data_IF_531434971113
#
_entry.id   IF_531434971113
#
_cell.length_a   1.000
_cell.length_b   1.000
_cell.length_c   1.000
_cell.angle_alpha   90.00
_cell.angle_beta   90.00
_cell.angle_gamma   90.00
#
_symmetry.space_group_name_H-M   'P 1'
#
loop_
_entity.id
_entity.type
_entity.pdbx_description
1 polymer ?
#
# COMPACT_ATOMS: atom_id res chain seq x y z
N UNK A 1 12.83 1.67 14.94
CA UNK A 1 11.97 1.87 16.14
C UNK A 1 11.96 2.39 17.16
N UNK A 2 11.05 4.01 17.05
CA UNK A 2 11.58 5.03 18.12
C UNK A 2 10.85 4.55 19.83
N UNK A 3 11.17 4.50 20.73
CA UNK A 3 10.78 4.34 22.03
C UNK A 3 10.07 4.76 22.69
N UNK A 4 9.35 5.82 21.67
CA UNK A 4 8.58 7.01 22.19
C UNK A 4 6.98 6.92 21.70
N UNK A 5 6.27 6.92 22.81
CA UNK A 5 4.36 7.05 21.85
C UNK A 5 3.85 8.33 22.52
N UNK A 6 3.33 8.88 21.84
CA UNK A 6 2.72 10.19 21.40
C UNK A 6 1.29 10.16 22.20
N UNK A 7 1.31 10.92 23.12
CA UNK A 7 0.38 11.04 24.40
C UNK A 7 -0.93 11.35 23.51
N UNK A 8 -2.31 11.18 23.51
CA UNK A 8 -3.72 11.88 22.80
C UNK A 8 -4.10 12.42 24.33
N UNK A 9 -4.22 13.69 24.11
CA UNK A 9 -4.79 14.34 25.19
C UNK A 9 -5.96 15.45 25.03
N UNK A 10 -7.14 15.21 25.65
CA UNK A 10 -8.34 15.93 26.01
C UNK A 10 -8.79 16.55 26.73
N UNK A 11 -8.39 17.68 26.85
CA UNK A 11 -8.36 19.04 28.65
C UNK A 11 -7.14 19.02 29.29
N UNK A 12 -7.35 17.69 30.28
CA UNK A 12 -6.35 17.61 30.92
C UNK A 12 -5.93 16.39 31.38
N UNK A 13 -6.39 14.96 30.43
CA UNK A 13 -6.92 13.70 30.72
C UNK A 13 -6.26 12.72 29.52
N UNK A 14 -5.60 12.39 29.82
CA UNK A 14 -4.84 11.17 28.81
C UNK A 14 -6.15 10.24 28.51
N UNK A 15 -6.15 10.13 26.85
CA UNK A 15 -7.33 9.35 26.44
C UNK A 15 -6.86 8.10 26.06
N UNK A 16 -5.32 8.20 25.39
CA UNK A 16 -4.79 7.17 24.63
C UNK A 16 -3.16 7.40 24.07
N UNK A 17 -2.28 6.58 23.92
CA UNK A 17 -1.11 6.68 23.00
C UNK A 17 -1.13 5.77 22.28
N UNK A 18 -0.33 6.09 21.33
CA UNK A 18 0.07 5.87 19.87
C UNK A 18 1.25 5.85 19.10
N UNK A 19 2.00 4.91 18.56
CA UNK A 19 3.14 5.23 17.64
C UNK A 19 3.60 6.35 16.78
N UNK A 20 4.68 6.68 16.70
CA UNK A 20 4.82 7.99 16.23
C UNK A 20 4.47 8.23 14.60
N UNK A 21 4.99 6.47 14.11
CA UNK A 21 4.17 6.18 12.78
C UNK A 21 2.89 6.24 12.68
N UNK A 22 2.37 6.09 13.46
CA UNK A 22 1.00 5.48 13.30
C UNK A 22 0.45 7.49 13.61
N UNK A 23 0.66 8.03 14.56
CA UNK A 23 0.28 9.69 14.97
C UNK A 23 0.36 9.99 13.88
N UNK A 24 1.22 9.88 13.17
CA UNK A 24 1.35 11.24 11.54
C UNK A 24 0.24 10.71 10.46
N UNK A 25 -0.34 9.40 10.34
CA UNK A 25 -1.12 8.86 10.19
C UNK A 25 -2.98 9.07 10.31
N UNK A 26 -3.01 9.41 11.79
CA UNK A 26 -4.16 9.12 12.37
C UNK A 26 -4.28 10.27 13.35
N UNK A 27 -3.52 11.38 14.02
CA UNK A 27 -3.74 12.04 14.39
C UNK A 27 -3.31 13.48 13.54
N UNK A 28 -2.95 13.48 12.50
CA UNK A 28 -2.77 15.08 11.79
C UNK A 28 -3.50 16.15 11.70
N UNK A 29 -3.22 17.46 11.45
CA UNK A 29 -4.00 18.11 11.83
C UNK A 29 -5.47 18.02 11.23
N UNK A 30 -6.62 18.65 12.09
CA UNK A 30 -8.13 18.08 11.75
C UNK A 30 -8.34 16.16 11.43
N UNK A 31 -8.05 15.49 11.71
CA UNK A 31 -7.73 14.30 11.58
C UNK A 31 -9.00 14.17 12.53
N UNK A 32 -9.69 12.62 12.60
CA UNK A 32 -10.82 12.43 13.17
C UNK A 32 -10.18 11.27 13.85
N UNK A 33 -9.80 11.16 15.34
CA UNK A 33 -9.62 10.36 16.14
C UNK A 33 -10.70 9.53 16.79
N UNK A 34 -11.18 8.45 16.60
CA UNK A 34 -11.86 7.61 17.62
C UNK A 34 -11.91 7.01 18.09
N UNK A 35 -11.99 6.62 19.51
CA UNK A 35 -11.87 5.91 20.86
C UNK A 35 -13.00 5.30 21.27
N UNK A 36 -13.24 4.02 21.33
CA UNK A 36 -14.24 3.69 22.40
C UNK A 36 -15.58 3.95 21.53
N UNK A 37 -15.47 4.45 20.49
CA UNK A 37 -17.38 4.86 20.07
C UNK A 37 -17.01 6.66 19.97
N UNK A 38 -16.28 7.40 20.99
CA UNK A 38 -16.20 8.48 20.91
C UNK A 38 -15.68 9.47 19.76
N UNK A 39 -15.88 10.49 18.96
CA UNK A 39 -15.01 10.65 18.55
C UNK A 39 -14.76 12.37 18.59
N UNK A 40 -13.02 12.40 17.94
CA UNK A 40 -12.27 13.31 18.76
C UNK A 40 -11.85 13.84 17.01
N UNK A 41 -11.85 15.40 17.56
CA UNK A 41 -11.01 15.86 16.39
C UNK A 41 -9.58 16.53 16.92
N UNK A 42 -8.11 16.13 16.21
CA UNK A 42 -6.99 17.06 16.21
C UNK A 42 -6.83 17.82 15.75
N UNK A 43 -5.94 18.49 17.12
CA UNK A 43 -5.75 20.03 16.90
C UNK A 43 -5.21 20.17 16.33
N UNK A 44 -3.71 19.83 17.10
CA UNK A 44 -2.35 20.13 17.05
C UNK A 44 -1.25 18.91 17.25
N UNK A 45 -0.99 18.53 16.52
CA UNK A 45 0.32 17.02 16.95
C UNK A 45 1.58 17.45 17.28
N UNK A 46 1.98 17.60 18.11
CA UNK A 46 3.76 18.05 18.60
C UNK A 46 4.53 17.04 18.91
N UNK A 47 5.12 16.72 17.24
CA UNK A 47 5.84 15.39 17.33
C UNK A 47 6.89 15.78 18.71
N UNK A 48 7.79 16.91 19.40
CA UNK A 48 9.06 17.03 19.51
C UNK A 48 8.69 16.85 21.01
N UNK A 49 7.03 17.31 21.73
CA UNK A 49 6.43 17.36 22.79
C UNK A 49 5.92 16.04 23.10
N UNK A 50 5.95 15.40 21.78
CA UNK A 50 4.97 13.84 22.16
C UNK A 50 3.63 14.00 22.53
N UNK A 51 3.15 14.93 22.00
CA UNK A 51 1.52 15.34 22.40
C UNK A 51 0.53 15.70 21.31
N UNK A 52 -0.23 15.09 21.19
CA UNK A 52 -1.52 15.40 20.82
C UNK A 52 -2.60 16.22 21.50
N UNK A 53 -3.37 17.06 21.13
CA UNK A 53 -4.48 18.10 21.23
C UNK A 53 -5.70 17.30 20.69
N UNK A 54 -6.39 17.05 21.49
CA UNK A 54 -8.32 16.49 20.62
C UNK A 54 -9.38 17.27 21.25
N UNK A 55 -10.27 17.14 20.32
CA UNK A 55 -11.15 17.91 21.08
C UNK A 55 -12.65 16.80 20.50
N UNK A 56 -13.74 16.73 21.65
CA UNK A 56 -14.87 15.61 21.09
C UNK A 56 -15.39 16.43 19.92
N UNK A 57 -15.96 15.27 19.14
CA UNK A 57 -16.39 16.27 17.92
C UNK A 57 -17.86 15.41 17.52
N UNK A 58 -18.81 15.79 16.76
CA UNK A 58 -19.76 14.68 16.56
C UNK A 58 -20.18 15.13 14.82
N UNK A 59 -18.96 14.06 14.19
CA UNK A 59 -19.43 14.35 12.93
C UNK A 59 -19.56 12.85 11.91
N UNK A 60 -20.68 12.68 10.74
CA UNK A 60 -20.70 11.46 10.13
C UNK A 60 -19.62 10.94 9.23
N UNK A 61 -18.37 11.63 9.28
CA UNK A 61 -17.23 11.07 8.69
C UNK A 61 -15.93 10.46 9.40
N UNK A 62 -15.36 9.61 8.85
CA UNK A 62 -13.39 9.56 9.08
C UNK A 62 -12.95 9.91 8.42
N UNK A 63 -11.74 10.29 8.28
CA UNK A 63 -10.34 10.51 8.16
C UNK A 63 -9.02 9.38 7.63
N UNK A 64 -8.71 9.28 6.11
CA UNK A 64 -7.87 8.29 6.34
C UNK A 64 -6.74 9.00 5.21
N UNK A 65 -5.83 8.48 5.86
CA UNK A 65 -4.58 9.62 5.46
C UNK A 65 -3.73 8.65 4.14
N UNK A 66 -3.55 9.11 2.83
CA UNK A 66 -2.62 8.90 1.54
C UNK A 66 -1.15 8.94 1.90
N UNK A 67 -0.51 7.79 2.13
CA UNK A 67 0.85 7.83 2.34
C UNK A 67 1.68 7.58 1.32
N UNK A 68 2.86 8.60 0.96
CA UNK A 68 3.94 8.49 -0.29
C UNK A 68 4.99 8.21 0.31
N UNK A 69 5.57 6.96 -0.03
CA UNK A 69 6.91 6.41 -0.15
C UNK A 69 7.63 6.35 -1.09
N UNK A 70 8.82 6.80 -0.60
CA UNK A 70 10.31 6.61 -1.38
C UNK A 70 11.24 6.15 -0.66
N UNK A 71 12.14 4.90 -1.72
CA UNK A 71 13.03 4.48 -1.28
C UNK A 71 14.34 4.86 -2.41
N UNK A 72 15.50 5.27 -2.36
CA UNK A 72 16.55 5.78 -2.77
C UNK A 72 17.78 5.03 -2.02
N UNK A 73 18.44 4.53 -3.20
CA UNK A 73 19.69 3.56 -2.73
C UNK A 73 21.26 5.22 -3.22
N UNK A 74 21.69 5.17 -1.67
CA UNK A 74 22.43 6.09 -1.26
C UNK A 74 23.84 6.06 -1.63
N UNK A 75 24.56 5.20 -1.05
CA UNK A 75 25.90 4.32 -1.70
C UNK A 75 26.24 3.28 -1.88
N UNK A 76 25.99 2.56 -2.81
CA UNK A 76 26.14 0.99 -3.40
C UNK A 76 28.00 0.65 -3.01
N UNK A 77 28.08 -0.05 -1.75
CA UNK A 77 29.13 -0.87 -1.59
C UNK A 77 29.09 -2.23 -2.17
N UNK A 78 28.48 -3.09 -2.31
CA UNK A 78 29.03 -4.12 -2.81
C UNK A 78 28.09 -4.37 -4.30
N UNK A 79 28.27 -5.17 -5.40
CA UNK A 79 27.57 -5.69 -6.74
C UNK A 79 27.85 -7.17 -6.59
N UNK A 80 26.65 -7.64 -7.34
CA UNK A 80 26.41 -9.04 -7.64
C UNK A 80 26.24 -8.74 -9.44
N UNK A 81 26.39 -9.56 -10.46
CA UNK A 81 25.86 -10.12 -11.56
C UNK A 81 25.28 -11.37 -11.39
N UNK A 82 24.06 -11.68 -11.67
CA UNK A 82 23.69 -13.28 -12.27
C UNK A 82 22.67 -12.93 -13.02
N UNK A 83 23.13 -13.64 -14.00
CA UNK A 83 22.65 -14.14 -15.39
C UNK A 83 22.29 -12.81 -15.84
N UNK A 84 22.51 -11.45 -16.12
CA UNK A 84 22.53 -10.58 -16.62
C UNK A 84 21.70 -9.26 -15.70
N UNK A 85 21.53 -10.09 -14.26
CA UNK A 85 20.65 -9.24 -13.81
C UNK A 85 21.53 -8.55 -12.57
N UNK A 86 21.64 -7.49 -12.33
CA UNK A 86 22.41 -6.49 -11.14
C UNK A 86 21.78 -6.27 -9.97
N UNK A 87 22.19 -6.69 -8.91
CA UNK A 87 21.99 -6.87 -7.31
C UNK A 87 23.22 -5.79 -6.57
N UNK A 88 22.64 -4.38 -6.14
CA UNK A 88 23.89 -3.59 -5.41
C UNK A 88 22.95 -3.52 -4.15
N UNK A 89 24.20 -4.07 -3.31
CA UNK A 89 24.05 -3.88 -1.83
C UNK A 89 24.73 -2.45 -1.04
N UNK A 90 23.89 -2.00 -0.37
CA UNK A 90 24.53 -0.69 0.29
C UNK A 90 23.69 0.10 0.85
N UNK A 91 23.67 1.08 1.27
CA UNK A 91 22.89 2.30 1.94
C UNK A 91 21.66 3.00 1.62
N UNK A 92 20.23 2.54 1.83
CA UNK A 92 19.06 3.26 1.70
C UNK A 92 18.95 4.04 2.51
N UNK A 93 18.17 5.15 1.82
CA UNK A 93 17.28 6.35 2.67
C UNK A 93 16.05 5.61 2.37
N UNK A 94 14.89 5.38 3.20
CA UNK A 94 13.80 5.68 3.03
C UNK A 94 13.19 6.28 3.52
N UNK A 95 12.17 7.29 2.75
CA UNK A 95 11.21 7.77 2.97
C UNK A 95 9.84 8.03 2.98
N UNK A 96 8.70 7.87 3.94
CA UNK A 96 7.36 7.97 4.12
C UNK A 96 6.82 8.96 4.84
N UNK A 97 5.82 9.95 4.22
CA UNK A 97 5.25 10.72 4.22
C UNK A 97 3.43 10.68 4.05
N UNK A 98 2.91 11.07 4.74
CA UNK A 98 1.67 10.96 4.50
C UNK A 98 1.33 12.77 4.04
N UNK A 99 0.75 12.84 2.34
CA UNK A 99 0.62 14.24 2.12
C UNK A 99 -1.12 14.62 1.75
N UNK A 100 -1.75 13.39 2.24
CA UNK A 100 -2.98 14.44 1.69
C UNK A 100 -3.60 12.85 2.59
N UNK A 101 -5.26 13.57 3.27
CA UNK A 101 -6.45 12.58 3.84
C UNK A 101 -7.16 12.83 3.32
N UNK A 102 -8.24 11.71 2.90
CA UNK A 102 -9.70 11.55 2.38
C UNK A 102 -10.71 11.77 3.85
N UNK A 103 -11.41 12.51 3.68
CA UNK A 103 -13.08 12.37 4.12
C UNK A 103 -13.91 11.35 3.97
N UNK A 104 -14.04 10.38 4.51
CA UNK A 104 -14.97 9.17 4.03
C UNK A 104 -16.31 9.55 4.40
N UNK A 105 -17.29 9.29 4.43
CA UNK A 105 -18.70 9.01 5.18
C UNK A 105 -18.59 7.72 5.64
N UNK A 106 -19.39 7.57 7.04
CA UNK A 106 -19.33 6.40 7.61
C UNK A 106 -20.30 5.32 7.01
N UNK A 107 -21.76 5.77 6.79
CA UNK A 107 -22.61 4.75 6.35
C UNK A 107 -22.36 4.58 4.85
N UNK A 108 -22.43 5.71 4.07
CA UNK A 108 -21.98 5.57 2.62
C UNK A 108 -20.75 5.16 1.97
N UNK A 109 -19.60 5.32 2.62
CA UNK A 109 -18.71 5.05 2.45
C UNK A 109 -17.86 5.99 0.90
N UNK A 110 -18.46 7.06 0.77
CA UNK A 110 -18.39 7.73 -0.28
C UNK A 110 -17.04 9.27 0.37
N UNK A 111 -16.33 9.49 -0.84
CA UNK A 111 -15.29 10.30 -0.64
C UNK A 111 -16.34 11.36 -0.39
N UNK A 112 -16.08 12.22 0.71
CA UNK A 112 -16.74 14.16 0.71
C UNK A 112 -15.49 14.99 0.65
N UNK A 113 -14.38 14.95 0.60
CA UNK A 113 -13.65 16.20 0.24
C UNK A 113 -11.87 15.05 0.97
N UNK A 114 -10.76 16.12 0.54
CA UNK A 114 -9.83 15.72 0.92
C UNK A 114 -8.76 17.26 1.17
N UNK A 115 -8.19 17.05 2.64
CA UNK A 115 -7.28 17.89 3.07
C UNK A 115 -5.40 17.56 2.83
N UNK A 116 -4.86 18.60 2.63
CA UNK A 116 -3.50 18.56 2.81
C UNK A 116 -2.53 18.23 4.03
N UNK A 117 -1.84 17.11 4.09
CA UNK A 117 -0.56 17.23 5.21
C UNK A 117 0.47 17.75 5.59
N UNK A 118 0.62 18.86 6.64
CA UNK A 118 1.82 19.56 6.75
C UNK A 118 2.89 18.77 7.55
N UNK A 119 2.73 17.53 7.78
CA UNK A 119 3.81 17.09 8.78
C UNK A 119 5.14 16.78 7.62
N UNK A 120 6.16 16.76 8.64
CA UNK A 120 7.94 16.43 8.30
C UNK A 120 7.93 15.14 8.02
N UNK A 121 8.34 14.27 6.82
CA UNK A 121 8.50 13.32 6.16
C UNK A 121 9.04 12.56 7.53
N UNK A 122 9.01 10.64 7.49
CA UNK A 122 9.66 10.20 8.24
C UNK A 122 10.42 9.51 7.47
N UNK A 123 11.78 10.09 7.76
CA UNK A 123 13.14 9.31 6.88
C UNK A 123 14.08 8.39 7.91
N UNK A 124 14.12 7.35 7.58
CA UNK A 124 15.59 6.80 8.23
C UNK A 124 16.34 5.85 7.18
N UNK A 125 17.71 6.27 7.29
CA UNK A 125 18.71 5.52 6.89
C UNK A 125 18.74 3.47 7.20
N UNK A 126 19.33 2.98 6.39
CA UNK A 126 19.03 1.41 6.70
C UNK A 126 20.23 0.74 5.81
N UNK A 127 20.75 -0.12 5.95
CA UNK A 127 21.09 -1.04 4.73
C UNK A 127 20.07 -2.14 4.10
N UNK A 128 19.98 -2.67 2.87
CA UNK A 128 20.02 -3.16 1.87
C UNK A 128 20.61 -3.53 0.31
N UNK A 129 19.55 -4.25 -0.60
CA UNK A 129 19.54 -3.87 -1.62
C UNK A 129 19.02 -3.95 -2.65
N UNK A 130 19.14 -3.03 -4.05
CA UNK A 130 18.65 -3.03 -5.17
C UNK A 130 18.27 -3.79 -6.10
N UNK A 131 17.36 -4.41 -6.46
CA UNK A 131 17.32 -5.81 -7.82
C UNK A 131 17.14 -4.79 -8.63
N UNK A 132 17.94 -4.75 -10.16
CA UNK A 132 17.60 -4.84 -11.38
C UNK A 132 17.37 -5.78 -12.35
N UNK A 133 16.37 -6.10 -12.53
CA UNK A 133 16.05 -7.51 -14.04
C UNK A 133 16.94 -7.46 -14.93
N UNK A 134 17.56 -8.11 -15.69
CA UNK A 134 17.99 -8.37 -16.62
C UNK A 134 17.58 -7.94 -18.09
N UNK A 135 18.84 -7.41 -18.56
CA UNK A 135 17.99 -6.64 -20.10
C UNK A 135 17.40 -7.45 -20.82
N UNK A 136 18.03 -8.37 -21.29
CA UNK A 136 17.27 -9.42 -22.13
C UNK A 136 15.71 -9.55 -22.26
N UNK A 137 15.59 -10.17 -20.65
CA UNK A 137 14.52 -10.01 -20.09
C UNK A 137 13.13 -9.43 -20.13
N UNK A 138 14.41 -8.15 -19.48
CA UNK A 138 12.81 -7.25 -19.79
C UNK A 138 12.65 -6.31 -21.18
N UNK A 139 13.31 -6.20 -21.93
CA UNK A 139 13.31 -6.00 -23.20
C UNK A 139 12.15 -6.85 -24.24
N UNK A 140 12.29 -8.14 -23.58
CA UNK A 140 11.45 -9.02 -23.87
C UNK A 140 10.12 -9.18 -23.80
N UNK A 141 9.98 -9.08 -21.97
CA UNK A 141 8.73 -8.53 -21.72
C UNK A 141 7.71 -7.64 -21.63
N UNK A 142 9.00 -6.42 -21.92
CA UNK A 142 8.01 -5.06 -22.45
C UNK A 142 7.89 -5.24 -23.76
N UNK A 143 8.00 -5.33 -24.60
CA UNK A 143 7.81 -5.78 -26.24
C UNK A 143 6.56 -6.87 -26.33
N UNK A 144 6.12 -7.37 -25.25
CA UNK A 144 5.18 -7.92 -25.13
C UNK A 144 4.06 -7.10 -24.98
N UNK A 145 3.86 -6.80 -23.67
CA UNK A 145 3.78 -5.80 -23.10
C UNK A 145 3.99 -4.77 -21.63
N UNK A 146 4.04 -3.96 -21.72
CA UNK A 146 4.67 -2.52 -20.73
C UNK A 146 4.24 -3.21 -19.28
N UNK A 147 3.35 -3.48 -18.89
CA UNK A 147 2.71 -3.76 -17.31
C UNK A 147 3.34 -5.03 -16.92
N UNK A 148 3.87 -6.09 -18.06
CA UNK A 148 4.47 -7.24 -17.24
C UNK A 148 5.39 -7.23 -16.07
N UNK A 149 6.49 -6.42 -16.69
CA UNK A 149 7.61 -5.95 -16.30
C UNK A 149 7.11 -5.37 -14.28
N UNK A 150 6.07 -4.48 -14.63
CA UNK A 150 5.65 -4.28 -12.88
C UNK A 150 4.85 -5.23 -12.64
N UNK A 151 4.41 -6.28 -13.21
CA UNK A 151 4.09 -7.35 -12.49
C UNK A 151 5.01 -8.28 -11.91
N UNK A 152 5.79 -8.95 -12.78
CA UNK A 152 6.78 -9.69 -11.96
C UNK A 152 7.51 -8.87 -10.83
N UNK A 153 7.66 -7.46 -11.17
CA UNK A 153 8.57 -6.88 -9.77
C UNK A 153 7.31 -6.87 -8.45
N UNK A 154 6.32 -6.57 -8.74
CA UNK A 154 5.15 -6.63 -7.55
C UNK A 154 5.28 -8.12 -6.90
N UNK A 155 5.61 -9.52 -7.95
CA UNK A 155 5.12 -10.61 -7.42
C UNK A 155 6.05 -10.94 -6.96
N UNK A 156 7.73 -10.27 -7.12
CA UNK A 156 8.42 -11.24 -6.52
C UNK A 156 9.13 -9.85 -5.31
N UNK A 157 8.61 -9.09 -5.68
CA UNK A 157 8.46 -8.08 -4.07
C UNK A 157 7.87 -8.77 -2.92
N UNK A 158 6.85 -9.33 -3.03
CA UNK A 158 5.81 -10.06 -2.36
C UNK A 158 6.40 -11.22 -1.68
N UNK A 159 6.94 -11.81 -3.04
CA UNK A 159 7.69 -13.61 -2.11
C UNK A 159 9.21 -13.59 -1.61
N UNK A 160 9.26 -12.37 -2.09
CA UNK A 160 10.89 -11.71 -1.01
C UNK A 160 10.83 -11.34 0.28
N UNK A 161 9.55 -10.53 0.22
CA UNK A 161 8.97 -10.00 1.92
C UNK A 161 8.49 -11.78 2.64
N UNK A 162 8.16 -12.22 1.99
CA UNK A 162 8.23 -14.27 2.61
C UNK A 162 8.71 -15.07 2.91
N UNK A 163 10.05 -15.08 1.43
CA UNK A 163 10.57 -16.01 1.67
C UNK A 163 12.17 -15.04 2.31
N UNK A 164 12.67 -14.08 2.21
CA UNK A 164 14.08 -13.51 3.12
C UNK A 164 13.75 -13.95 4.98
N UNK A 165 12.39 -13.79 4.95
CA UNK A 165 12.44 -13.93 6.56
C UNK A 165 13.20 -15.22 7.35
N UNK A 166 13.02 -16.28 6.28
CA UNK A 166 12.81 -17.84 6.55
C UNK A 166 14.34 -17.97 6.75
N UNK A 167 15.33 -17.36 5.93
CA UNK A 167 16.97 -17.36 5.52
C UNK A 167 17.09 -16.61 6.68
N UNK A 168 17.02 -15.82 7.68
CA UNK A 168 17.40 -15.10 8.12
C UNK A 168 16.73 -15.52 10.06
N UNK A 169 15.78 -15.95 9.95
CA UNK A 169 15.22 -16.38 11.15
C UNK A 169 14.61 -15.46 11.67
N UNK A 170 14.02 -14.29 10.97
CA UNK A 170 13.95 -13.12 11.40
C UNK A 170 12.26 -13.02 11.52
N UNK A 171 11.78 -12.38 11.66
CA UNK A 171 10.13 -11.86 11.50
C UNK A 171 9.67 -11.45 10.29
N UNK A 172 8.27 -10.93 9.38
CA UNK A 172 8.06 -10.70 8.67
C UNK A 172 8.42 -8.51 8.52
N UNK A 173 8.27 -8.26 9.14
CA UNK A 173 7.94 -7.37 9.84
C UNK A 173 9.62 -6.32 9.79
N UNK A 174 10.66 -7.09 9.83
CA UNK A 174 11.73 -6.84 9.79
C UNK A 174 12.72 -6.51 8.52
N UNK A 175 11.87 -7.19 7.68
CA UNK A 175 12.32 -6.74 6.20
C UNK A 175 11.00 -6.23 5.74
N UNK A 176 11.46 -5.11 5.03
CA UNK A 176 10.22 -4.90 4.12
C UNK A 176 11.03 -4.36 2.57
N UNK A 177 9.93 -4.15 1.59
CA UNK A 177 10.17 -4.32 0.05
C UNK A 177 9.31 -3.26 -0.54
N UNK A 178 10.08 -2.57 -1.54
CA UNK A 178 9.56 -1.61 -2.20
C UNK A 178 9.73 -1.80 -4.04
N UNK A 179 8.85 -1.26 -4.38
CA UNK A 179 8.94 -1.05 -5.72
C UNK A 179 9.24 0.08 -6.22
N UNK A 180 10.17 0.78 -6.95
CA UNK A 180 9.86 1.26 -7.93
C UNK A 180 9.91 1.43 -9.45
N UNK A 181 8.79 1.69 -10.04
CA UNK A 181 8.55 1.38 -11.36
C UNK A 181 8.75 2.92 -12.28
N UNK A 182 9.76 3.02 -13.07
CA UNK A 182 9.89 4.45 -13.27
C UNK A 182 10.75 4.44 -14.93
N UNK A 183 9.78 5.28 -16.04
CA UNK A 183 10.71 4.86 -17.08
C UNK A 183 11.49 6.23 -16.95
N UNK A 184 12.69 5.57 -17.90
CA UNK A 184 13.48 7.04 -17.54
C UNK A 184 14.14 7.64 -19.43
N UNK A 185 13.85 8.61 -19.36
CA UNK A 185 14.49 9.51 -20.16
C UNK A 185 15.63 10.27 -19.68
N UNK A 186 16.62 10.46 -20.24
CA UNK A 186 17.81 10.98 -19.27
C UNK A 186 18.45 9.73 -17.66
N UNK A 187 19.46 9.86 -17.58
CA UNK A 187 20.76 8.60 -17.10
C UNK A 187 20.13 8.67 -15.08
N UNK A 188 19.03 8.65 -15.04
CA UNK A 188 18.54 8.44 -13.73
C UNK A 188 16.96 7.81 -13.55
N UNK A 189 17.15 6.60 -12.56
CA UNK A 189 16.47 5.91 -12.29
C UNK A 189 15.24 4.66 -13.34
N UNK A 190 16.52 3.96 -13.38
CA UNK A 190 16.23 2.37 -14.37
C UNK A 190 14.68 1.47 -13.21
N UNK A 191 13.33 0.86 -13.65
CA UNK A 191 13.03 0.24 -12.62
C UNK A 191 13.63 -0.62 -11.62
N UNK A 192 13.74 -0.39 -10.46
CA UNK A 192 14.50 -1.23 -9.40
C UNK A 192 13.23 -1.99 -8.01
N UNK A 193 13.60 -3.30 -7.43
CA UNK A 193 13.01 -3.86 -6.72
C UNK A 193 13.79 -3.51 -5.50
N UNK A 194 13.63 -2.67 -3.96
CA UNK A 194 14.60 -2.71 -3.05
C UNK A 194 14.22 -3.70 -1.93
N UNK A 195 14.79 -4.52 -1.20
CA UNK A 195 14.23 -5.43 -0.18
C UNK A 195 15.68 -4.68 0.87
N UNK A 196 14.95 -4.32 2.05
CA UNK A 196 15.93 -3.34 2.86
C UNK A 196 15.45 -3.93 4.40
N UNK A 197 16.54 -3.64 5.13
CA UNK A 197 16.34 -3.65 6.82
C UNK A 197 15.17 -2.62 7.43
N UNK A 198 14.11 -3.32 8.32
CA UNK A 198 12.88 -1.98 8.64
C UNK A 198 13.50 -0.81 9.95
N UNK A 199 14.72 -1.36 10.28
CA UNK A 199 15.42 -0.99 11.67
C UNK A 199 16.49 -0.01 10.85
N UNK A 200 16.15 0.85 11.55
CA UNK A 200 17.25 1.95 11.79
C UNK A 200 18.63 1.97 11.86
N UNK A 201 19.87 2.25 10.77
CA UNK A 201 21.10 1.94 10.61
C UNK A 201 21.28 0.27 10.38
N UNK A 202 20.11 -0.51 10.08
CA UNK A 202 20.62 -2.14 9.45
C UNK A 202 21.60 -2.74 10.47
N UNK A 203 20.11 -3.95 10.53
CA UNK A 203 20.97 -4.95 11.83
C UNK A 203 21.84 -6.18 10.76
N UNK A 204 21.68 -6.19 9.10
CA UNK A 204 22.21 -6.98 8.50
C UNK A 204 21.26 -8.54 7.96
N UNK A 205 20.14 -8.57 7.81
CA UNK A 205 18.76 -9.09 7.51
C UNK A 205 19.16 -9.24 5.60
N UNK A 206 19.16 -7.92 5.49
CA UNK A 206 18.99 -7.79 3.79
C UNK A 206 20.38 -8.16 3.12
N UNK A 207 21.73 -7.76 4.32
CA UNK A 207 23.17 -8.41 3.79
C UNK A 207 22.95 -9.67 3.77
N UNK A 208 22.36 -10.92 5.37
CA UNK A 208 22.60 -12.18 4.94
C UNK A 208 21.54 -12.59 3.36
N UNK A 209 20.06 -11.96 3.34
CA UNK A 209 19.62 -11.95 1.88
C UNK A 209 20.64 -11.68 1.03
N UNK A 210 21.22 -11.05 0.65
CA UNK A 210 21.91 -10.57 -0.50
C UNK A 210 23.20 -11.74 -0.49
N UNK A 211 23.50 -12.09 0.23
CA UNK A 211 24.86 -13.34 0.20
C UNK A 211 24.27 -14.92 -0.16
N UNK A 212 23.03 -15.10 -0.01
CA UNK A 212 21.95 -16.09 0.10
C UNK A 212 21.22 -16.13 -1.20
N UNK A 213 21.31 -15.21 -1.73
CA UNK A 213 20.34 -14.55 -3.01
C UNK A 213 19.82 -15.48 -4.41
N UNK A 214 20.78 -16.34 -4.58
CA UNK A 214 20.50 -17.55 -5.15
C UNK A 214 19.42 -18.61 -4.82
N UNK A 215 19.85 -18.74 -3.21
CA UNK A 215 18.85 -19.80 -2.43
C UNK A 215 17.78 -19.18 -2.35
N UNK A 216 17.31 -17.88 -2.57
CA UNK A 216 16.00 -16.99 -1.89
C UNK A 216 15.66 -17.45 -3.34
N UNK A 217 16.09 -16.85 -4.57
CA UNK A 217 15.35 -17.13 -5.65
C UNK A 217 15.02 -18.69 -5.74
N UNK A 218 15.60 -19.91 -5.44
CA UNK A 218 15.47 -21.09 -5.61
C UNK A 218 13.64 -21.06 -4.93
N UNK A 219 14.01 -20.72 -3.22
CA UNK A 219 12.88 -20.41 -2.40
C UNK A 219 11.45 -20.18 -2.98
N UNK A 220 12.01 -19.22 -3.59
CA UNK A 220 10.80 -18.17 -4.06
C UNK A 220 10.21 -18.91 -5.55
N UNK A 221 10.47 -19.81 -6.41
CA UNK A 221 10.44 -20.51 -7.09
C UNK A 221 9.58 -21.73 -6.73
N UNK A 222 10.18 -22.45 -5.60
CA UNK A 222 9.62 -23.41 -5.00
C UNK A 222 8.27 -23.31 -4.77
N UNK A 223 7.89 -21.96 -4.18
CA UNK A 223 6.45 -20.94 -3.28
C UNK A 223 5.48 -21.61 -4.93
N UNK A 224 6.15 -20.96 -5.91
CA UNK A 224 5.27 -20.93 -7.33
C UNK A 224 5.00 -21.93 -7.40
N UNK A 225 5.56 -22.78 -7.69
CA UNK A 225 6.00 -24.01 -8.41
C UNK A 225 5.16 -25.31 -7.46
N UNK A 226 5.03 -25.58 -6.56
CA UNK A 226 4.38 -25.91 -5.56
C UNK A 226 2.91 -25.68 -5.61
N UNK A 227 2.51 -24.60 -5.47
CA UNK A 227 1.20 -23.85 -5.56
C UNK A 227 0.40 -23.98 -6.32
N UNK A 228 -0.76 -25.17 -5.78
CA UNK A 228 -2.11 -25.13 -6.84
C UNK A 228 -3.20 -24.51 -7.62
N UNK A 229 -2.51 -23.26 -7.37
CA UNK A 229 -3.18 -22.02 -8.00
C UNK A 229 -3.25 -21.75 -9.13
N UNK A 230 -4.69 -21.46 -9.69
CA UNK A 230 -3.95 -21.11 -11.36
C UNK A 230 -4.31 -19.69 -11.55
N UNK A 231 -4.61 -18.34 -10.65
CA UNK A 231 -4.79 -17.26 -10.75
C UNK A 231 -3.81 -16.01 -9.61
N UNK A 232 -2.69 -16.90 -8.95
CA UNK A 232 -2.24 -16.23 -7.62
C UNK A 232 -3.24 -16.72 -6.49
N UNK A 233 -2.17 -16.90 -5.25
CA UNK A 233 -3.00 -16.58 -3.97
C UNK A 233 -2.76 -16.14 -3.02
N UNK A 234 -2.50 -15.84 -2.05
CA UNK A 234 -1.84 -14.90 -1.03
C UNK A 234 -0.96 -15.92 -0.45
N UNK A 235 -0.82 -17.22 -0.29
CA UNK A 235 0.17 -18.21 -0.06
C UNK A 235 1.86 -18.32 -0.66
N UNK A 236 1.14 -17.56 -2.33
CA UNK A 236 2.44 -18.04 -3.32
C UNK A 236 2.62 -16.38 -3.60
N UNK A 237 1.46 -15.93 -4.98
CA UNK A 237 1.77 -14.38 -5.31
C UNK A 237 0.19 -14.47 -5.58
N UNK A 238 -0.34 -12.80 -4.49
CA UNK A 238 -1.78 -12.78 -4.96
C UNK A 238 -2.45 -12.08 -6.07
N UNK A 239 -3.46 -12.34 -6.87
CA UNK A 239 -3.75 -11.14 -8.02
C UNK A 239 -3.39 -10.38 -8.24
N UNK A 240 -3.33 -9.26 -6.63
CA UNK A 240 -2.96 -8.34 -6.37
C UNK A 240 -1.99 -7.91 -5.60
N UNK A 241 -0.42 -8.35 -5.66
CA UNK A 241 0.46 -7.99 -4.89
C UNK A 241 0.45 -6.33 -4.45
N UNK A 242 0.51 -6.39 -2.83
CA UNK A 242 0.76 -4.77 -2.11
C UNK A 242 1.54 -3.91 -3.06
N UNK A 243 1.46 -2.31 -2.71
CA UNK A 243 2.07 -1.24 -3.12
C UNK A 243 2.05 -0.96 -4.81
N UNK A 244 1.23 -2.24 -5.22
CA UNK A 244 0.59 -1.49 -6.99
C UNK A 244 0.37 -0.24 -6.98
N UNK A 245 0.79 0.40 -7.72
CA UNK A 245 0.74 2.13 -7.80
C UNK A 245 0.33 2.08 -9.56
N UNK A 246 -1.17 2.77 -9.85
CA UNK A 246 -1.49 3.04 -11.18
C UNK A 246 -2.57 2.09 -11.18
N UNK A 247 -3.76 2.65 -11.57
CA UNK A 247 -5.69 2.31 -11.54
C UNK A 247 -5.07 1.45 -12.55
N UNK A 248 -4.81 1.26 -13.85
CA UNK A 248 -4.62 0.61 -14.95
C UNK A 248 -3.50 -0.44 -14.81
N UNK A 249 -2.52 -0.79 -14.02
CA UNK A 249 -2.48 -1.28 -13.82
C UNK A 249 -2.68 -2.65 -12.48
N UNK A 250 -3.26 -1.90 -11.50
CA UNK A 250 -3.75 -2.73 -10.60
C UNK A 250 -5.40 -3.65 -11.56
N UNK A 251 -6.19 -2.64 -11.72
CA UNK A 251 -7.11 -3.47 -12.76
C UNK A 251 -6.54 -4.71 -13.56
N UNK A 252 -5.29 -4.46 -14.16
CA UNK A 252 -5.25 -5.34 -15.28
C UNK A 252 -4.55 -6.45 -14.33
N UNK A 253 -4.14 -6.65 -12.78
CA UNK A 253 -3.58 -7.71 -12.31
C UNK A 253 -4.69 -8.23 -11.36
N UNK A 254 -5.67 -7.40 -11.15
CA UNK A 254 -7.13 -8.06 -10.67
C UNK A 254 -8.05 -9.43 -11.66
N UNK A 255 -7.51 -8.98 -12.92
CA UNK A 255 -8.64 -9.71 -14.26
C UNK A 255 -7.43 -10.54 -14.46
N UNK A 256 -5.96 -10.88 -14.41
CA UNK A 256 -5.35 -11.88 -14.75
C UNK A 256 -4.72 -12.33 -13.59
N UNK A 257 -3.81 -13.57 -14.55
CA UNK A 257 -3.21 -14.58 -13.71
C UNK A 257 -1.29 -13.49 -13.95
N UNK A 258 -1.16 -12.54 -14.26
CA UNK A 258 0.41 -11.50 -14.56
C UNK A 258 0.76 -11.69 -13.82
N UNK A 259 0.66 -11.63 -12.54
CA UNK A 259 1.45 -11.49 -10.92
C UNK A 259 2.15 -12.87 -11.38
N UNK A 260 1.79 -13.76 -11.04
CA UNK A 260 2.26 -15.15 -10.28
C UNK A 260 3.17 -15.45 -11.73
N UNK A 261 3.02 -15.57 -13.09
CA UNK A 261 3.26 -16.06 -14.30
C UNK A 261 4.35 -15.12 -14.77
N UNK A 262 4.18 -13.91 -14.47
CA UNK A 262 5.64 -12.73 -15.00
C UNK A 262 6.59 -13.33 -14.05
N UNK A 263 6.40 -13.24 -12.60
CA UNK A 263 7.11 -13.58 -11.57
C UNK A 263 8.03 -14.80 -11.79
N UNK A 264 7.00 -16.23 -12.54
CA UNK A 264 7.43 -17.17 -12.46
C UNK A 264 8.58 -17.48 -13.86
N UNK A 265 7.81 -16.46 -14.56
CA UNK A 265 8.93 -16.47 -15.82
C UNK A 265 10.75 -15.53 -15.53
N UNK A 266 10.32 -14.23 -14.40
CA UNK A 266 11.60 -14.16 -14.20
C UNK A 266 12.49 -14.72 -13.20
N UNK A 267 11.85 -15.09 -12.75
CA UNK A 267 12.98 -16.69 -11.07
C UNK A 267 12.92 -17.91 -12.76
N UNK A 268 12.97 -17.93 -13.60
CA UNK A 268 12.91 -18.90 -14.54
C UNK A 268 14.58 -18.73 -15.34
N UNK A 269 13.94 -17.66 -15.56
CA UNK A 269 14.96 -16.58 -15.86
C UNK A 269 16.20 -16.39 -15.02
N UNK A 270 16.45 -16.03 -14.35
CA UNK A 270 17.47 -15.68 -12.88
C UNK A 270 17.99 -16.77 -12.49
N UNK A 271 17.65 -18.27 -12.61
CA UNK A 271 18.07 -19.42 -12.35
C UNK A 271 18.77 -20.17 -13.50
N UNK A 272 17.64 -20.33 -14.25
CA UNK A 272 18.36 -21.21 -15.64
C UNK A 272 18.54 -20.84 -16.59
N UNK A 273 18.66 -19.16 -16.65
CA UNK A 273 19.09 -18.27 -17.77
C UNK A 273 18.29 -18.53 -19.29
N UNK A 274 16.79 -19.27 -19.04
CA UNK A 274 15.80 -19.41 -20.04
C UNK A 274 15.14 -18.33 -19.96
N UNK A 275 14.39 -17.84 -21.28
CA UNK A 275 13.62 -17.05 -21.45
C UNK A 275 12.95 -17.53 -21.73
N UNK A 276 11.33 -17.69 -21.05
CA UNK A 276 10.40 -18.39 -21.12
C UNK A 276 9.55 -17.21 -21.16
N UNK A 277 8.55 -16.81 -21.89
CA UNK A 277 7.68 -15.71 -21.70
C UNK A 277 6.03 -16.48 -20.88
N UNK A 278 5.92 -15.09 -20.11
CA UNK A 278 4.91 -15.76 -19.45
C UNK A 278 3.41 -16.01 -20.27
N UNK A 279 2.24 -16.98 -19.74
CA UNK A 279 1.34 -17.36 -20.57
C UNK A 279 -0.25 -16.39 -20.11
N UNK A 280 -0.50 -15.52 -20.27
CA UNK A 280 -1.27 -14.97 -19.29
C UNK A 280 -3.05 -14.99 -19.93
N UNK A 281 -3.54 -15.46 -18.52
CA UNK A 281 -4.83 -15.53 -18.99
C UNK A 281 -5.95 -14.66 -18.11
N UNK A 282 -6.69 -13.65 -19.03
CA UNK A 282 -7.27 -12.42 -18.57
C UNK A 282 -8.91 -13.53 -18.34
N UNK A 283 -9.26 -13.48 -16.85
CA UNK A 283 -10.63 -14.15 -16.65
C UNK A 283 -11.60 -12.69 -16.59
N UNK A 284 -11.87 -12.43 -18.12
CA UNK A 284 -13.34 -11.55 -17.72
C UNK A 284 -14.49 -12.41 -16.71
N UNK A 285 -14.57 -11.27 -15.41
CA UNK A 285 -15.57 -12.02 -14.92
C UNK A 285 -16.33 -10.47 -15.18
N UNK A 286 -17.76 -11.48 -15.72
CA UNK A 286 -18.92 -10.76 -16.46
C UNK A 286 -19.33 -9.66 -15.25
N UNK A 287 -19.30 -8.58 -15.56
CA UNK A 287 -20.12 -7.82 -15.19
C UNK A 287 -21.32 -7.79 -14.53
N UNK A 288 -21.18 -7.69 -12.96
CA UNK A 288 -22.65 -8.04 -12.34
C UNK A 288 -23.44 -7.11 -12.77
N UNK A 289 -24.80 -8.01 -13.03
CA UNK A 289 -25.75 -6.92 -14.29
C UNK A 289 -26.30 -5.62 -13.10
N UNK A 290 -26.02 -4.59 -13.69
CA UNK A 290 -26.80 -3.62 -12.92
C UNK A 290 -28.02 -4.19 -12.28
N UNK A 291 -27.90 -4.33 -10.80
CA UNK A 291 -29.35 -4.30 -10.25
C UNK A 291 -30.03 -3.50 -10.63
N UNK A 292 -31.44 -3.61 -10.95
CA UNK A 292 -32.22 -2.33 -11.61
C UNK A 292 -32.28 -1.84 -10.07
N UNK A 293 -32.74 -0.81 -9.80
CA UNK A 293 -33.43 0.02 -8.19
C UNK A 293 -34.40 -0.57 -8.09
N UNK A 294 -34.83 -0.89 -6.75
CA UNK A 294 -36.01 -2.00 -6.36
C UNK A 294 -37.00 -0.98 -6.66
N UNK A 295 -38.08 -1.48 -7.14
CA UNK A 295 -39.01 -1.04 -7.63
C UNK A 295 -39.45 0.03 -6.61
N UNK A 296 -40.11 1.04 -6.47
CA UNK A 296 -39.83 2.03 -5.59
C UNK A 296 -41.14 1.80 -4.65
N UNK A 297 -41.01 1.54 -3.55
CA UNK A 297 -42.47 1.58 -2.66
C UNK A 297 -43.01 2.33 -2.24
N UNK A 298 -44.45 2.04 -3.07
CA UNK A 298 -45.39 2.54 -3.18
C UNK A 298 -46.27 3.37 -1.99
N UNK A 299 -46.20 2.05 -0.87
CA UNK A 299 -46.19 2.77 0.95
C UNK A 299 -45.54 3.58 1.31
N UNK A 300 -43.84 3.22 1.11
CA UNK A 300 -43.17 4.81 1.24
C UNK A 300 -43.21 5.82 0.58
N UNK A 301 -43.56 5.94 -0.72
CA UNK A 301 -44.37 7.41 -1.29
C UNK A 301 -45.17 7.62 -0.80
N UNK A 302 -46.57 6.61 -0.61
CA UNK A 302 -47.21 7.43 -0.05
C UNK A 302 -47.52 7.95 1.11
N UNK A 303 -46.88 7.67 2.17
CA UNK A 303 -46.57 7.71 3.74
C UNK A 303 -45.45 9.57 3.45
N UNK A 304 -44.47 9.44 2.60
CA UNK A 304 -43.93 10.44 2.46
C UNK A 304 -44.71 11.78 2.26
N UNK A 305 -45.86 11.57 1.05
CA UNK A 305 -46.82 12.09 0.59
C UNK A 305 -47.82 12.85 1.87
N UNK A 306 -47.90 11.81 2.59
CA UNK A 306 -49.00 12.59 3.67
C UNK A 306 -47.81 13.29 4.97
N UNK A 307 -47.01 12.89 5.23
CA UNK A 307 -45.67 13.39 5.61
C UNK A 307 -45.33 14.70 5.86
N UNK A 308 -45.76 15.04 3.97
CA UNK A 308 -45.03 16.15 3.53
C UNK A 308 -46.09 17.21 3.23
N UNK A 309 -47.13 16.77 3.78
CA UNK A 309 -48.75 17.78 3.67
C UNK A 309 -48.89 18.03 4.92
N UNK A 310 -48.91 17.28 5.71
CA UNK A 310 -49.21 17.38 7.21
C UNK A 310 -47.74 18.44 7.49
N UNK A 311 -46.68 18.30 7.06
CA UNK A 311 -45.66 19.43 7.71
C UNK A 311 -46.26 20.83 7.04
N UNK A 312 -46.32 20.84 5.58
CA UNK A 312 -46.98 22.15 4.97
C UNK A 312 -47.68 22.46 5.98
N UNK A 313 -49.31 21.47 5.86
CA UNK A 313 -49.97 22.23 7.07
C UNK A 313 -49.77 23.15 8.62
N UNK A 314 -48.67 22.22 8.84
CA UNK A 314 -48.11 23.10 10.60
C UNK A 314 -47.73 24.22 10.04
N UNK A 315 -46.67 24.28 9.34
CA UNK A 315 -46.00 25.38 8.70
C UNK A 315 -46.75 26.52 8.43
N UNK A 316 -47.84 25.92 7.57
CA UNK A 316 -48.74 27.15 7.41
C UNK A 316 -49.99 27.83 8.17
N UNK A 317 -49.89 26.74 9.46
CA UNK A 317 -50.39 26.94 10.51
C UNK A 317 -49.39 27.96 11.63
N UNK A 318 -48.29 27.35 11.77
CA UNK A 318 -47.70 28.39 12.42
C UNK A 318 -47.31 29.87 11.63
N UNK A 319 -46.99 30.01 10.26
CA UNK A 319 -47.13 31.18 9.88
C UNK A 319 -48.46 32.24 10.03
N UNK A 320 -49.55 31.37 10.26
CA UNK A 320 -50.74 32.51 10.62
C UNK A 320 -51.00 32.90 12.10
N UNK A 321 -49.86 32.02 13.15
CA UNK A 321 -49.82 32.61 14.41
C UNK A 321 -48.78 33.65 14.51
N UNK A 322 -48.28 34.02 13.89
CA UNK A 322 -47.13 35.33 13.96
C UNK A 322 -47.76 35.98 12.84
#
# INVERSE_FOLDING_TARGET
MTDYNIEIVHGTEVIGELDPIGARGTLYKDAIYSHLGTKYMSLELDLEKKLCYVEPTEVDYYTEAVWEGRVTMVEPETNKEMQGARVEFGFINVNKQPKLYKKIRERSYENIGYGPITLAPFEYDTTGFSFIAPREWSMAVDAADKRYMGAAYYGLSYLLRHAAPILCMADIKDIDTDVSLIECEGEEWKSALYVFDTIEGGVGYAEKVFDMLQFCFSLCMDIIEECECSGGCPSCVPPLPPGVAGEELESFLIESNASSECTRSLLTYLLRGELVMPRITVTELPLEQVIPDPVPDEERIRLMNKLNRAAKILKNKREKLH
#
